data_IF_977257964928
#
_entry.id   IF_977257964928
#
_cell.length_a   1.000
_cell.length_b   1.000
_cell.length_c   1.000
_cell.angle_alpha   90.00
_cell.angle_beta   90.00
_cell.angle_gamma   90.00
#
_symmetry.space_group_name_H-M   'P 1'
#
loop_
_entity.id
_entity.type
_entity.pdbx_description
1 polymer ?
#
# COMPACT_ATOMS: atom_id res chain seq x y z
N UNK A 1 31.36 -57.04 -48.92
CA UNK A 1 32.62 -57.15 -49.75
C UNK A 1 32.52 -56.07 -50.52
N UNK A 2 33.11 -54.58 -50.73
CA UNK A 2 34.25 -53.88 -51.60
C UNK A 2 34.74 -52.77 -50.65
N UNK A 3 35.94 -52.87 -50.60
CA UNK A 3 37.14 -52.42 -50.24
C UNK A 3 37.33 -51.21 -50.92
N UNK A 4 37.79 -49.52 -50.82
CA UNK A 4 39.04 -48.77 -51.30
C UNK A 4 38.09 -47.41 -50.82
N UNK A 5 39.28 -46.53 -51.05
CA UNK A 5 40.98 -46.30 -50.54
C UNK A 5 41.05 -44.87 -50.16
N UNK A 6 41.83 -44.35 -49.29
CA UNK A 6 42.60 -43.44 -49.37
C UNK A 6 42.67 -42.05 -49.64
N UNK A 7 43.32 -40.53 -48.69
CA UNK A 7 44.36 -40.21 -48.93
C UNK A 7 44.63 -39.68 -47.25
N UNK A 8 45.74 -39.14 -46.59
CA UNK A 8 46.18 -38.41 -45.89
C UNK A 8 47.31 -37.71 -46.49
N UNK A 9 47.22 -36.30 -45.92
CA UNK A 9 48.53 -35.66 -46.81
C UNK A 9 49.13 -34.85 -45.24
N UNK A 10 49.89 -34.24 -44.93
CA UNK A 10 50.44 -33.45 -43.61
C UNK A 10 51.06 -31.65 -44.34
N UNK A 11 50.92 -30.92 -43.20
CA UNK A 11 52.42 -30.08 -43.09
C UNK A 11 51.99 -29.26 -44.01
N UNK A 12 52.24 -27.52 -42.77
CA UNK A 12 52.80 -27.15 -41.86
C UNK A 12 52.71 -25.46 -41.44
N UNK A 13 52.39 -25.36 -40.64
CA UNK A 13 53.31 -24.52 -39.79
C UNK A 13 53.25 -22.89 -40.63
N UNK A 14 53.06 -21.55 -39.73
CA UNK A 14 53.30 -20.36 -39.10
C UNK A 14 53.84 -19.75 -39.83
N UNK A 15 54.14 -18.46 -40.38
CA UNK A 15 54.74 -17.32 -39.73
C UNK A 15 54.00 -16.09 -39.94
N UNK A 16 54.36 -15.29 -38.80
CA UNK A 16 53.18 -13.52 -37.56
C UNK A 16 53.42 -12.26 -38.71
N UNK A 17 52.52 -11.61 -38.57
CA UNK A 17 52.45 -10.40 -38.09
C UNK A 17 51.77 -9.47 -38.36
N UNK A 18 51.20 -8.57 -37.48
CA UNK A 18 50.89 -7.21 -37.42
C UNK A 18 49.72 -6.50 -38.27
N UNK A 19 48.45 -5.79 -37.49
CA UNK A 19 47.66 -4.89 -38.09
C UNK A 19 46.47 -4.49 -37.53
N UNK A 20 46.12 -4.34 -36.65
CA UNK A 20 45.00 -3.47 -35.89
C UNK A 20 43.54 -3.31 -36.29
N UNK A 21 42.87 -3.18 -34.74
CA UNK A 21 41.81 -2.91 -34.43
C UNK A 21 40.42 -4.04 -34.57
N UNK A 22 40.10 -4.20 -33.15
CA UNK A 22 38.06 -4.34 -33.55
C UNK A 22 38.26 -5.95 -32.53
N UNK A 23 37.60 -5.24 -31.58
CA UNK A 23 36.37 -6.77 -30.94
C UNK A 23 36.80 -8.10 -30.31
N UNK A 24 36.77 -7.64 -28.51
CA UNK A 24 37.17 -9.23 -27.85
C UNK A 24 35.61 -9.46 -27.74
N UNK A 25 35.61 -10.18 -28.17
CA UNK A 25 34.13 -11.20 -27.92
C UNK A 25 33.87 -11.57 -26.78
N UNK A 26 33.81 -11.56 -25.62
CA UNK A 26 33.30 -12.14 -24.65
C UNK A 26 32.09 -12.55 -24.93
N UNK A 27 32.44 -14.12 -25.24
CA UNK A 27 31.13 -14.95 -25.20
C UNK A 27 30.12 -15.42 -23.51
N UNK A 28 29.28 -14.21 -23.74
CA UNK A 28 28.35 -14.20 -22.52
C UNK A 28 27.03 -15.25 -22.95
N UNK A 29 27.92 -16.38 -22.15
CA UNK A 29 26.77 -17.78 -22.36
C UNK A 29 25.15 -17.22 -21.58
N UNK A 30 24.51 -17.31 -22.68
CA UNK A 30 23.33 -17.03 -22.21
C UNK A 30 22.16 -17.31 -21.43
N UNK A 31 22.52 -18.63 -21.35
CA UNK A 31 22.47 -19.60 -19.74
C UNK A 31 22.35 -19.54 -18.89
N UNK A 32 23.84 -18.96 -18.50
CA UNK A 32 24.28 -18.68 -17.19
C UNK A 32 23.11 -17.14 -16.70
N UNK A 33 23.24 -16.10 -17.77
CA UNK A 33 22.73 -15.14 -17.33
C UNK A 33 21.29 -15.10 -17.17
N UNK A 34 20.38 -15.84 -17.84
CA UNK A 34 19.33 -16.66 -17.59
C UNK A 34 19.15 -17.41 -16.40
N UNK A 35 19.80 -18.16 -16.30
CA UNK A 35 20.05 -18.82 -14.43
C UNK A 35 20.31 -17.25 -13.66
N UNK A 36 20.56 -16.39 -13.91
CA UNK A 36 20.91 -15.48 -12.55
C UNK A 36 19.54 -14.41 -12.60
N UNK A 37 19.40 -14.35 -13.78
CA UNK A 37 17.83 -13.27 -13.85
C UNK A 37 16.49 -14.19 -13.15
N UNK A 38 16.60 -15.47 -12.70
CA UNK A 38 15.88 -16.35 -12.25
C UNK A 38 16.18 -16.49 -10.88
N UNK A 39 17.30 -16.16 -10.29
CA UNK A 39 17.79 -16.49 -8.60
C UNK A 39 17.54 -14.96 -7.93
N UNK A 40 16.78 -14.48 -6.91
CA UNK A 40 16.54 -13.10 -6.67
C UNK A 40 15.77 -12.01 -7.55
N UNK A 41 14.57 -11.97 -7.26
CA UNK A 41 13.47 -11.15 -7.42
C UNK A 41 13.60 -10.14 -6.05
N UNK A 42 14.73 -9.05 -5.88
CA UNK A 42 14.86 -8.44 -4.74
C UNK A 42 13.23 -7.75 -4.29
N UNK A 43 13.10 -8.00 -3.17
CA UNK A 43 11.74 -7.86 -2.61
C UNK A 43 12.06 -6.31 -2.56
N UNK A 44 10.51 -5.52 -2.81
CA UNK A 44 10.58 -4.09 -2.73
C UNK A 44 9.44 -3.95 -2.10
N UNK A 45 8.83 -2.85 -1.22
CA UNK A 45 7.98 -1.97 -0.70
C UNK A 45 6.70 -2.61 -1.52
N UNK A 46 6.67 -2.27 -2.59
CA UNK A 46 5.39 -2.56 -3.65
C UNK A 46 5.22 -4.48 -3.27
N UNK A 47 6.19 -5.48 -3.02
CA UNK A 47 5.85 -6.47 -3.06
C UNK A 47 4.56 -6.78 -1.19
N UNK A 48 4.73 -5.71 -0.51
CA UNK A 48 3.79 -6.04 0.85
C UNK A 48 2.46 -5.46 0.10
N UNK A 49 2.27 -4.64 -1.05
CA UNK A 49 0.99 -3.98 -0.99
C UNK A 49 -0.25 -4.85 -0.75
N UNK A 50 0.01 -6.18 -1.09
CA UNK A 50 -1.31 -7.04 -0.51
C UNK A 50 -1.70 -7.16 0.82
N UNK A 51 -0.51 -7.60 1.68
CA UNK A 51 -0.50 -7.50 2.85
C UNK A 51 -1.00 -6.38 3.90
N UNK A 52 -0.50 -5.26 3.50
CA UNK A 52 -1.31 -4.03 3.84
C UNK A 52 -2.45 -3.94 3.88
N UNK A 53 -2.97 -4.01 2.40
CA UNK A 53 -4.28 -3.94 2.28
C UNK A 53 -4.90 -4.76 2.61
N UNK A 54 -4.78 -6.25 3.28
CA UNK A 54 -5.71 -7.23 3.84
C UNK A 54 -5.50 -6.49 5.69
N UNK A 55 -4.45 -6.04 6.03
CA UNK A 55 -4.72 -5.16 7.47
C UNK A 55 -5.60 -3.92 7.38
N UNK A 56 -5.21 -3.57 6.67
CA UNK A 56 -6.38 -2.20 6.44
C UNK A 56 -7.88 -2.40 6.29
N UNK A 57 -8.14 -3.52 5.12
CA UNK A 57 -9.38 -3.85 5.49
C UNK A 57 -9.74 -4.83 6.55
N UNK A 58 -9.07 -5.78 6.98
CA UNK A 58 -9.08 -6.69 8.41
C UNK A 58 -9.58 -5.44 9.84
N UNK A 59 -8.84 -4.59 9.58
CA UNK A 59 -8.76 -3.89 10.76
C UNK A 59 -9.75 -2.27 10.65
N UNK A 60 -9.56 -1.96 9.70
CA UNK A 60 -10.63 -0.43 8.97
C UNK A 60 -12.05 -1.01 8.34
N UNK A 61 -12.08 -1.80 7.73
CA UNK A 61 -13.08 -1.82 6.72
C UNK A 61 -12.66 -1.20 5.61
N UNK A 62 -11.80 -0.83 5.03
CA UNK A 62 -11.43 0.21 4.03
C UNK A 62 -10.51 -0.21 3.11
N UNK A 63 -10.15 0.29 1.69
CA UNK A 63 -8.30 0.10 1.02
C UNK A 63 -7.67 1.02 2.01
N UNK A 64 -6.63 0.74 2.13
CA UNK A 64 -5.71 1.73 2.12
C UNK A 64 -5.62 2.90 1.72
N UNK A 65 -4.99 4.42 1.86
CA UNK A 65 -4.57 5.26 1.70
C UNK A 65 -3.36 5.41 0.65
N UNK A 66 -2.96 5.88 -0.39
CA UNK A 66 -1.93 5.39 -0.66
C UNK A 66 -0.40 6.28 -0.36
N UNK A 67 -0.77 6.66 0.71
CA UNK A 67 0.27 7.20 1.91
C UNK A 67 0.81 6.21 2.89
N UNK A 68 -0.44 5.96 3.42
CA UNK A 68 -0.11 4.63 4.15
C UNK A 68 -0.02 3.44 3.68
N UNK A 69 -0.60 3.09 2.35
CA UNK A 69 0.02 1.92 1.50
C UNK A 69 1.44 1.80 1.40
N UNK A 70 2.03 3.13 1.06
CA UNK A 70 3.47 3.43 0.84
C UNK A 70 4.27 3.20 2.23
N UNK A 71 4.00 4.14 3.40
CA UNK A 71 4.68 4.08 4.47
C UNK A 71 4.63 2.56 4.89
N UNK A 72 3.23 1.96 5.21
CA UNK A 72 3.74 0.57 5.63
C UNK A 72 4.19 -0.36 5.16
N UNK A 73 3.82 -0.32 3.46
CA UNK A 73 4.97 -1.05 3.25
C UNK A 73 6.12 -1.30 2.93
N UNK A 74 7.14 -0.07 3.08
CA UNK A 74 8.11 0.43 3.19
C UNK A 74 8.80 0.56 4.71
N UNK A 75 8.00 0.55 5.45
CA UNK A 75 8.25 -0.18 7.00
C UNK A 75 8.43 -1.70 7.09
N UNK A 76 7.59 -2.38 6.78
CA UNK A 76 7.24 -4.39 6.61
C UNK A 76 8.88 -4.43 5.84
N UNK A 77 9.39 -3.79 4.86
CA UNK A 77 10.19 -3.76 4.01
C UNK A 77 11.34 -4.15 5.21
N UNK A 78 11.58 -3.02 5.47
CA UNK A 78 12.69 -2.51 6.84
C UNK A 78 12.54 -3.41 7.75
N UNK A 79 11.77 -3.93 8.34
CA UNK A 79 11.76 -4.74 9.05
C UNK A 79 11.63 -6.60 9.20
N UNK A 80 12.21 -5.67 7.82
CA UNK A 80 12.40 -7.52 7.66
C UNK A 80 11.34 -8.48 7.54
N UNK A 81 10.45 -8.12 7.72
CA UNK A 81 8.82 -9.07 7.19
C UNK A 81 8.54 -9.62 6.15
N UNK A 82 7.88 -10.45 6.46
CA UNK A 82 7.34 -11.44 5.38
C UNK A 82 6.27 -10.68 4.14
N UNK A 83 5.71 -10.87 3.36
CA UNK A 83 5.26 -10.34 2.50
C UNK A 83 3.63 -11.46 1.99
N UNK A 84 3.20 -12.21 2.92
CA UNK A 84 2.40 -12.66 3.09
C UNK A 84 1.52 -12.82 4.51
N UNK A 85 0.44 -12.56 4.75
CA UNK A 85 -0.10 -12.63 6.16
C UNK A 85 0.22 -13.85 7.03
N UNK A 86 0.40 -15.38 6.36
CA UNK A 86 0.31 -16.31 7.38
C UNK A 86 1.71 -16.25 7.92
N UNK A 87 2.84 -16.18 6.87
CA UNK A 87 4.04 -15.66 7.80
C UNK A 87 4.26 -14.54 8.88
N UNK A 88 3.36 -13.80 8.28
CA UNK A 88 3.42 -12.35 8.87
C UNK A 88 2.70 -12.20 10.40
N UNK A 89 1.67 -13.26 10.68
CA UNK A 89 1.50 -13.95 11.45
C UNK A 89 2.08 -14.69 12.45
N UNK A 90 3.13 -15.24 12.07
CA UNK A 90 4.26 -16.13 12.53
C UNK A 90 5.53 -15.08 13.24
N UNK A 91 5.74 -14.23 12.15
CA UNK A 91 6.85 -13.11 12.63
C UNK A 91 6.09 -12.20 13.80
N UNK A 92 4.83 -11.47 13.50
CA UNK A 92 4.18 -10.74 14.62
C UNK A 92 4.93 -11.04 16.38
N UNK A 93 4.57 -12.53 16.26
CA UNK A 93 4.98 -13.08 17.17
C UNK A 93 6.48 -12.97 18.12
N UNK A 94 7.52 -12.35 16.99
CA UNK A 94 8.73 -13.04 16.89
C UNK A 94 9.58 -11.90 16.60
N UNK A 95 9.01 -10.93 16.14
CA UNK A 95 9.50 -9.35 15.98
C UNK A 95 9.23 -8.78 16.65
N UNK A 96 9.81 -7.90 17.44
CA UNK A 96 9.15 -6.62 18.44
C UNK A 96 8.73 -5.36 17.15
N UNK A 97 9.54 -4.89 15.95
CA UNK A 97 9.03 -3.79 15.15
C UNK A 97 7.88 -4.58 14.36
N UNK A 98 7.83 -5.25 13.94
CA UNK A 98 6.79 -6.08 12.76
C UNK A 98 5.17 -5.77 13.94
N UNK A 99 5.59 -6.00 15.05
CA UNK A 99 4.68 -6.40 16.43
C UNK A 99 4.24 -5.10 16.63
N UNK A 100 4.97 -3.97 16.77
CA UNK A 100 4.78 -2.49 17.17
C UNK A 100 3.94 -1.85 15.79
N UNK A 101 4.57 -2.27 14.25
CA UNK A 101 3.96 -1.66 13.70
C UNK A 101 2.44 -2.03 13.70
N UNK A 102 2.27 -3.57 13.66
CA UNK A 102 0.87 -4.29 13.43
C UNK A 102 0.15 -3.36 14.96
N UNK A 103 0.44 -3.26 15.60
CA UNK A 103 -0.02 -2.89 16.73
C UNK A 103 -0.23 -1.08 16.95
N UNK A 104 0.43 -0.62 16.31
CA UNK A 104 -0.04 0.86 15.91
C UNK A 104 -1.49 1.30 15.52
N UNK A 105 -2.34 0.32 14.39
CA UNK A 105 -3.31 0.53 14.37
C UNK A 105 -4.19 0.69 15.33
N UNK A 106 -4.71 -0.05 16.63
CA UNK A 106 -5.12 0.33 17.36
C UNK A 106 -5.04 1.86 18.06
N UNK A 107 -3.70 2.03 17.86
CA UNK A 107 -3.31 3.50 18.78
C UNK A 107 -3.63 4.55 18.01
N UNK A 108 -3.91 4.22 16.66
CA UNK A 108 -4.27 5.66 15.29
C UNK A 108 -5.75 5.93 15.79
N UNK A 109 -5.63 7.33 15.62
CA UNK A 109 -7.00 8.21 15.57
C UNK A 109 -8.47 7.68 14.79
N UNK A 110 -7.80 7.20 13.71
CA UNK A 110 -9.08 6.46 13.20
C UNK A 110 -9.60 5.27 14.01
N UNK A 111 -8.62 4.39 14.48
CA UNK A 111 -9.27 3.50 15.53
C UNK A 111 -9.99 3.76 16.69
N UNK A 112 -9.66 5.12 17.24
CA UNK A 112 -10.10 5.59 18.29
C UNK A 112 -11.43 6.37 18.16
N UNK A 113 -11.49 6.55 16.56
CA UNK A 113 -12.92 7.23 16.22
C UNK A 113 -13.83 6.41 16.16
N UNK A 114 -13.77 4.98 14.95
CA UNK A 114 -14.30 3.89 14.83
C UNK A 114 -14.75 3.34 16.03
N UNK A 115 -13.84 2.49 17.05
CA UNK A 115 -14.38 1.50 18.10
C UNK A 115 -14.28 1.97 19.48
N UNK A 116 -13.97 3.10 19.97
CA UNK A 116 -13.73 3.88 21.00
C UNK A 116 -12.43 3.39 21.90
N UNK A 117 -12.26 3.73 23.02
CA UNK A 117 -11.34 3.58 24.06
C UNK A 117 -11.14 1.88 24.53
N UNK A 118 -12.33 1.60 24.86
CA UNK A 118 -12.67 0.50 25.34
C UNK A 118 -13.63 -0.27 25.03
N UNK A 119 -14.34 -0.59 23.56
CA UNK A 119 -15.21 -1.22 23.40
C UNK A 119 -14.51 -2.66 22.42
N UNK A 120 -14.14 -3.94 22.99
CA UNK A 120 -13.56 -4.84 22.18
C UNK A 120 -14.63 -5.82 21.39
N UNK A 121 -15.84 -5.88 22.18
CA UNK A 121 -16.68 -6.34 21.39
C UNK A 121 -17.38 -5.35 20.24
N UNK A 122 -17.17 -4.15 20.13
CA UNK A 122 -17.93 -3.56 18.52
C UNK A 122 -16.67 -3.84 17.97
N UNK A 123 -15.33 -3.93 18.12
CA UNK A 123 -14.52 -3.69 17.24
C UNK A 123 -13.70 -5.10 16.77
N UNK A 124 -14.26 -6.37 17.52
CA UNK A 124 -14.25 -7.69 17.40
C UNK A 124 -15.48 -8.20 15.90
N UNK A 125 -17.06 -7.44 16.55
CA UNK A 125 -18.10 -7.29 15.68
C UNK A 125 -17.37 -7.00 14.25
N UNK A 126 -17.42 -5.82 14.51
CA UNK A 126 -16.40 -4.81 13.15
C UNK A 126 -15.33 -5.83 11.98
N UNK A 127 -14.65 -6.15 12.83
CA UNK A 127 -13.37 -6.96 12.27
C UNK A 127 -14.07 -8.21 11.33
N UNK A 128 -14.77 -9.10 12.45
CA UNK A 128 -15.79 -10.42 11.69
C UNK A 128 -16.32 -9.37 10.34
N UNK A 129 -17.43 -8.64 10.49
CA UNK A 129 -17.96 -8.18 9.46
C UNK A 129 -17.27 -7.62 8.29
N UNK A 130 -16.00 -6.97 8.24
CA UNK A 130 -14.98 -6.71 6.91
C UNK A 130 -14.14 -7.71 6.52
N UNK A 131 -13.73 -8.71 7.47
CA UNK A 131 -13.15 -9.96 7.19
C UNK A 131 -14.16 -11.22 6.17
N UNK A 132 -15.07 -11.62 6.80
CA UNK A 132 -16.23 -12.81 6.62
C UNK A 132 -17.21 -12.52 6.35
N UNK A 133 -17.73 -11.12 6.15
CA UNK A 133 -19.20 -10.37 5.67
C UNK A 133 -19.82 -10.60 6.25
N UNK A 134 -19.82 -11.23 8.03
CA UNK A 134 -21.05 -12.06 8.60
C UNK A 134 -20.66 -11.41 10.54
N UNK A 135 -21.20 -11.18 11.27
CA UNK A 135 -21.22 -11.45 12.70
C UNK A 135 -20.47 -12.95 13.19
N UNK A 136 -19.79 -12.68 14.05
CA UNK A 136 -19.23 -13.58 14.80
C UNK A 136 -20.22 -14.38 15.74
N UNK A 137 -19.41 -15.92 15.99
CA UNK A 137 -20.66 -16.57 16.53
C UNK A 137 -20.30 -16.23 18.32
N UNK A 138 -21.11 -16.11 19.31
CA UNK A 138 -21.28 -15.72 20.20
C UNK A 138 -20.00 -16.13 20.72
N UNK A 139 -19.83 -17.95 20.92
CA UNK A 139 -18.47 -18.46 21.45
C UNK A 139 -16.98 -17.70 20.95
N UNK A 140 -17.09 -17.62 19.65
CA UNK A 140 -15.95 -16.85 18.95
C UNK A 140 -15.72 -15.26 19.47
N UNK A 141 -16.78 -14.78 19.73
CA UNK A 141 -16.91 -13.30 20.43
C UNK A 141 -16.55 -13.41 20.94
N UNK A 142 -16.54 -14.11 22.49
CA UNK A 142 -16.53 -14.18 23.82
C UNK A 142 -15.19 -14.68 23.74
N UNK A 143 -14.30 -15.32 23.00
CA UNK A 143 -13.05 -15.69 23.35
C UNK A 143 -12.11 -14.45 22.59
N UNK A 144 -12.78 -13.79 21.52
CA UNK A 144 -11.56 -12.43 21.49
C UNK A 144 -12.17 -11.41 22.63
N UNK A 145 -12.79 -11.43 22.94
CA UNK A 145 -13.10 -10.16 24.21
C UNK A 145 -12.68 -10.81 25.11
N UNK A 146 -12.40 -11.89 25.58
CA UNK A 146 -11.88 -12.29 26.70
C UNK A 146 -9.95 -11.92 26.61
N UNK A 147 -9.52 -12.31 25.55
CA UNK A 147 -7.93 -12.18 25.32
C UNK A 147 -8.05 -11.25 25.05
N UNK A 148 -8.81 -9.70 24.28
CA UNK A 148 -8.62 -8.38 24.23
C UNK A 148 -8.48 -7.91 26.10
N UNK A 149 -9.48 -8.02 26.61
CA UNK A 149 -9.69 -7.51 28.44
C UNK A 149 -8.77 -8.24 28.93
N UNK A 150 -8.02 -9.51 29.18
CA UNK A 150 -6.74 -9.79 29.90
C UNK A 150 -5.38 -9.36 28.85
N UNK A 151 -5.38 -8.60 27.98
CA UNK A 151 -4.09 -8.34 27.56
C UNK A 151 -3.27 -9.23 26.57
N UNK A 152 -4.13 -11.08 26.20
CA UNK A 152 -3.32 -11.92 25.99
C UNK A 152 -2.85 -11.56 24.50
N UNK A 153 -4.08 -10.60 23.68
CA UNK A 153 -3.80 -10.34 22.37
C UNK A 153 -4.53 -8.58 22.30
N UNK A 154 -3.92 -7.80 21.09
CA UNK A 154 -4.19 -6.25 21.22
C UNK A 154 -5.46 -6.25 20.03
N UNK A 155 -5.69 -5.48 19.70
CA UNK A 155 -6.28 -5.44 18.76
C UNK A 155 -6.10 -5.21 17.35
N UNK A 156 -4.80 -5.10 17.08
CA UNK A 156 -3.93 -5.15 15.72
C UNK A 156 -4.09 -6.57 15.85
N UNK A 157 -3.20 -7.22 16.78
CA UNK A 157 -3.21 -8.73 16.41
C UNK A 157 -4.68 -9.48 16.23
N UNK A 158 -5.65 -9.24 16.62
CA UNK A 158 -7.00 -9.58 16.11
C UNK A 158 -7.38 -9.99 14.78
N UNK A 159 -6.80 -8.81 14.60
CA UNK A 159 -7.49 -8.55 12.55
C UNK A 159 -6.53 -9.30 12.20
N UNK A 160 -5.01 -8.99 12.45
CA UNK A 160 -4.21 -10.35 11.72
C UNK A 160 -4.55 -11.91 11.75
N UNK A 161 -4.69 -12.28 12.85
CA UNK A 161 -5.22 -13.52 13.07
C UNK A 161 -6.81 -13.87 12.66
N UNK A 162 -7.94 -13.24 12.88
CA UNK A 162 -8.71 -13.44 12.05
C UNK A 162 -8.77 -13.71 10.43
N UNK A 163 -8.14 -12.00 9.92
CA UNK A 163 -7.89 -12.57 8.31
C UNK A 163 -6.68 -13.94 7.82
N UNK A 164 -5.96 -14.31 8.52
CA UNK A 164 -4.89 -15.09 8.59
C UNK A 164 -5.40 -16.75 8.57
N UNK A 165 -6.59 -16.71 9.43
CA UNK A 165 -7.36 -17.78 9.92
C UNK A 165 -8.45 -17.85 9.27
N UNK A 166 -9.18 -17.06 8.23
CA UNK A 166 -10.35 -17.16 7.57
C UNK A 166 -9.30 -17.47 6.06
N UNK A 167 -8.30 -17.14 5.60
CA UNK A 167 -7.31 -17.55 4.35
C UNK A 167 -7.40 -19.56 4.57
N UNK A 168 -6.76 -19.78 5.61
CA UNK A 168 -6.68 -20.86 5.72
C UNK A 168 -7.80 -21.90 6.03
N UNK A 169 -9.06 -21.65 6.46
CA UNK A 169 -10.32 -22.72 7.03
C UNK A 169 -10.69 -23.57 5.19
N UNK A 170 -10.38 -25.00 5.64
CA UNK A 170 -10.83 -25.52 4.36
C UNK A 170 -12.32 -25.62 4.52
N UNK A 171 -13.22 -25.72 5.18
CA UNK A 171 -14.78 -25.74 5.68
C UNK A 171 -15.47 -25.00 4.29
N UNK A 172 -16.37 -25.52 3.60
CA UNK A 172 -17.58 -25.18 2.74
C UNK A 172 -17.71 -23.35 2.79
N UNK A 173 -17.77 -23.25 4.23
CA UNK A 173 -17.89 -21.61 4.80
C UNK A 173 -16.66 -21.03 4.33
N UNK A 174 -15.34 -21.80 5.18
CA UNK A 174 -14.14 -20.72 4.92
C UNK A 174 -13.44 -20.16 3.66
N UNK A 175 -13.97 -21.50 2.70
CA UNK A 175 -13.41 -21.33 1.42
C UNK A 175 -14.47 -20.03 0.45
N UNK A 176 -15.67 -19.86 0.64
CA UNK A 176 -16.51 -18.64 0.82
C UNK A 176 -16.12 -17.41 1.44
N UNK A 177 -15.51 -17.68 2.67
CA UNK A 177 -15.35 -16.40 3.63
C UNK A 177 -13.73 -15.81 2.33
N UNK A 178 -13.30 -17.01 2.42
CA UNK A 178 -11.96 -17.19 1.52
C UNK A 178 -12.13 -15.91 0.35
N UNK A 179 -12.68 -16.51 -0.29
CA UNK A 179 -13.25 -16.10 -2.07
C UNK A 179 -13.45 -14.37 -1.79
N UNK A 180 -14.71 -14.13 -0.51
CA UNK A 180 -14.99 -12.92 -0.37
C UNK A 180 -13.76 -11.96 0.07
N UNK A 181 -12.77 -12.37 0.56
CA UNK A 181 -11.86 -11.99 1.14
C UNK A 181 -11.03 -11.46 0.12
N UNK A 182 -10.55 -12.57 -0.79
CA UNK A 182 -9.94 -12.15 -2.14
C UNK A 182 -10.99 -11.01 -3.30
N UNK A 183 -12.29 -10.93 -3.17
CA UNK A 183 -12.90 -9.72 -3.56
C UNK A 183 -12.09 -8.63 -3.31
N UNK A 184 -12.63 -8.69 -2.05
CA UNK A 184 -12.21 -7.06 -1.17
C UNK A 184 -10.67 -6.73 -1.31
N UNK A 185 -10.01 -7.34 -1.25
CA UNK A 185 -8.77 -6.74 -1.40
C UNK A 185 -8.05 -6.58 -3.03
N UNK A 186 -8.86 -7.66 -3.95
CA UNK A 186 -8.88 -6.78 -5.51
C UNK A 186 -9.46 -5.76 -5.36
N UNK A 187 -10.81 -5.59 -4.86
CA UNK A 187 -10.85 -4.41 -5.10
C UNK A 187 -10.47 -2.67 -4.47
N UNK A 188 -10.16 -3.29 -3.10
CA UNK A 188 -9.42 -2.36 -2.31
C UNK A 188 -7.95 -1.94 -2.88
N UNK A 189 -7.19 -2.59 -3.79
CA UNK A 189 -6.18 -2.50 -4.50
C UNK A 189 -6.52 -1.31 -5.71
N UNK A 190 -7.61 -1.93 -6.38
CA UNK A 190 -7.83 -1.26 -7.64
C UNK A 190 -8.48 0.40 -7.15
N UNK A 191 -9.06 0.44 -5.62
CA UNK A 191 -9.43 1.91 -5.19
C UNK A 191 -8.62 3.09 -5.14
N UNK A 192 -7.44 2.09 -4.42
CA UNK A 192 -6.20 2.81 -3.82
C UNK A 192 -4.93 3.14 -5.01
N UNK A 193 -4.96 2.53 -6.20
CA UNK A 193 -4.55 2.71 -7.19
C UNK A 193 -5.41 3.98 -8.32
N UNK A 194 -6.50 3.94 -8.27
CA UNK A 194 -7.81 4.76 -8.63
C UNK A 194 -7.15 6.11 -8.07
N UNK A 195 -7.21 6.28 -6.75
CA UNK A 195 -7.04 7.18 -5.97
C UNK A 195 -5.91 8.20 -6.40
N UNK A 196 -4.58 7.14 -6.69
CA UNK A 196 -3.69 7.69 -7.12
C UNK A 196 -3.35 7.91 -8.16
N UNK A 197 -4.13 7.61 -9.44
CA UNK A 197 -4.37 7.46 -10.77
C UNK A 197 -4.72 9.38 -11.01
N UNK A 198 -5.97 9.41 -10.35
CA UNK A 198 -6.47 10.51 -10.33
C UNK A 198 -6.09 11.49 -9.44
N UNK A 199 -4.83 11.73 -8.75
CA UNK A 199 -4.30 12.96 -7.87
C UNK A 199 -5.22 12.90 -6.83
N UNK A 200 -6.11 12.06 -6.29
CA UNK A 200 -7.10 12.46 -5.48
C UNK A 200 -6.43 11.91 -3.88
N UNK A 201 -5.11 11.90 -3.56
CA UNK A 201 -4.54 11.29 -2.55
C UNK A 201 -4.42 12.47 -1.21
N UNK A 202 -4.79 13.12 -1.60
CA UNK A 202 -5.36 14.17 -0.70
C UNK A 202 -6.71 14.43 -0.42
N UNK A 203 -7.13 14.10 -1.28
CA UNK A 203 -8.87 13.73 -0.71
C UNK A 203 -9.52 12.35 -0.24
N UNK A 204 -8.54 11.46 -0.04
CA UNK A 204 -8.76 10.27 0.69
C UNK A 204 -8.55 10.31 2.16
N UNK A 205 -8.71 11.70 2.44
CA UNK A 205 -8.16 11.82 4.42
C UNK A 205 -9.63 11.66 4.94
N UNK A 206 -9.02 11.41 6.48
CA UNK A 206 -10.30 11.87 7.39
C UNK A 206 -11.38 10.95 7.38
N UNK A 207 -12.17 10.81 8.41
CA UNK A 207 -13.21 10.17 8.81
C UNK A 207 -14.38 10.30 7.68
N UNK A 208 -15.17 11.07 7.15
CA UNK A 208 -16.09 11.11 6.34
C UNK A 208 -15.42 10.04 4.69
N UNK A 209 -14.14 10.57 4.07
CA UNK A 209 -13.69 9.84 3.07
C UNK A 209 -13.68 8.42 3.39
N UNK A 210 -13.05 8.34 4.68
CA UNK A 210 -12.75 6.92 5.31
C UNK A 210 -14.03 6.02 5.12
N UNK A 211 -15.08 6.58 5.51
CA UNK A 211 -16.65 6.15 5.20
C UNK A 211 -17.04 5.91 4.29
N UNK A 212 -16.89 6.54 3.45
CA UNK A 212 -17.27 6.57 2.32
C UNK A 212 -16.58 5.08 1.09
N UNK A 213 -15.25 5.20 1.63
CA UNK A 213 -14.40 4.03 0.93
C UNK A 213 -15.01 2.63 1.82
N UNK A 214 -15.40 2.47 3.20
CA UNK A 214 -15.85 1.36 3.86
C UNK A 214 -17.19 1.14 2.98
N UNK A 215 -17.91 2.24 2.96
CA UNK A 215 -19.44 1.85 2.18
C UNK A 215 -19.42 1.17 1.07
N UNK A 216 -18.16 1.71 0.25
CA UNK A 216 -17.91 0.63 -1.29
C UNK A 216 -17.82 -0.76 -0.87
N UNK A 217 -17.18 -1.27 -0.05
CA UNK A 217 -16.81 -2.33 0.62
C UNK A 217 -17.71 -3.45 1.08
N UNK A 218 -18.72 -2.92 2.05
CA UNK A 218 -19.59 -3.06 2.20
C UNK A 218 -20.88 -3.82 0.85
N UNK A 219 -20.81 -3.19 0.27
CA UNK A 219 -21.78 -3.85 -1.35
C UNK A 219 -20.86 -5.19 -2.09
N UNK A 220 -19.82 -5.41 -1.70
CA UNK A 220 -19.06 -6.73 -2.79
C UNK A 220 -19.55 -8.51 -1.91
N UNK A 221 -19.63 -8.91 -2.72
CA UNK A 221 -20.43 -10.29 -2.69
C UNK A 221 -19.72 -11.23 -3.33
N UNK A 222 -19.33 -12.50 -2.58
CA UNK A 222 -18.79 -13.43 -3.92
C UNK A 222 -18.87 -14.08 -4.88
N UNK A 223 -20.07 -13.20 -5.44
CA UNK A 223 -20.18 -12.81 -7.47
C UNK A 223 -19.54 -11.24 -7.83
N UNK A 224 -18.91 -10.78 -7.01
CA UNK A 224 -18.31 -9.47 -7.91
C UNK A 224 -17.03 -9.80 -8.76
N UNK A 225 -17.16 -9.24 -9.80
CA UNK A 225 -16.25 -9.31 -10.77
C UNK A 225 -15.24 -7.85 -10.70
N UNK A 226 -14.04 -7.78 -10.08
CA UNK A 226 -13.41 -6.79 -10.39
C UNK A 226 -13.85 -5.82 -11.81
N UNK A 227 -13.81 -6.21 -12.80
CA UNK A 227 -14.22 -5.57 -13.94
C UNK A 227 -15.24 -4.76 -14.44
N UNK A 228 -16.50 -5.10 -13.34
CA UNK A 228 -17.89 -4.86 -13.15
C UNK A 228 -17.55 -4.17 -12.38
N UNK A 229 -16.98 -3.91 -11.23
CA UNK A 229 -16.86 -3.20 -9.71
C UNK A 229 -15.92 -1.85 -9.79
N UNK A 230 -15.29 -1.80 -10.96
CA UNK A 230 -14.66 -0.70 -11.49
C UNK A 230 -15.42 0.32 -11.80
N UNK A 231 -16.71 0.70 -12.20
CA UNK A 231 -17.51 1.78 -12.01
C UNK A 231 -17.95 2.45 -10.98
N UNK A 232 -18.38 1.51 -9.68
CA UNK A 232 -18.42 1.63 -8.20
C UNK A 232 -17.00 2.17 -8.14
N UNK A 233 -16.16 1.37 -8.27
CA UNK A 233 -14.95 2.31 -7.48
C UNK A 233 -14.46 3.51 -7.90
N UNK A 234 -14.38 4.02 -9.65
CA UNK A 234 -14.63 5.15 -10.24
C UNK A 234 -15.91 6.17 -9.50
N UNK A 235 -16.88 5.87 -9.13
CA UNK A 235 -18.15 6.50 -8.28
C UNK A 235 -17.58 6.93 -6.82
N UNK A 236 -16.99 5.92 -6.19
CA UNK A 236 -16.59 6.48 -4.90
C UNK A 236 -15.49 7.12 -4.96
N UNK A 237 -14.43 7.26 -5.60
CA UNK A 237 -13.33 8.22 -5.63
C UNK A 237 -13.83 9.58 -6.41
N UNK A 238 -14.99 10.09 -7.16
CA UNK A 238 -15.43 10.88 -7.64
C UNK A 238 -16.23 11.61 -6.60
N UNK A 239 -16.92 10.55 -5.56
CA UNK A 239 -17.82 11.23 -4.26
C UNK A 239 -16.40 11.83 -3.53
N UNK A 240 -15.46 10.97 -3.51
CA UNK A 240 -14.56 11.12 -2.36
C UNK A 240 -13.69 12.89 -2.75
N UNK A 241 -13.34 12.72 -4.07
CA UNK A 241 -12.92 14.50 -4.65
C UNK A 241 -14.13 15.51 -4.29
N UNK A 242 -15.36 15.32 -4.25
CA UNK A 242 -16.44 16.15 -4.26
C UNK A 242 -16.79 16.49 -2.71
N UNK A 243 -16.81 15.58 -1.69
CA UNK A 243 -16.73 15.83 -0.36
C UNK A 243 -15.25 16.41 0.33
N UNK A 244 -14.07 16.44 -0.29
CA UNK A 244 -12.84 17.13 0.58
C UNK A 244 -13.13 18.78 0.71
N UNK A 245 -13.10 18.98 2.00
CA UNK A 245 -13.07 19.97 2.50
C UNK A 245 -12.31 21.10 1.13
N UNK A 246 -13.12 22.14 0.53
CA UNK A 246 -12.71 23.49 0.11
C UNK A 246 -10.97 23.30 0.34
N UNK A 247 -10.10 23.52 -0.37
CA UNK A 247 -8.75 23.88 -0.24
C UNK A 247 -9.71 25.32 -0.34
N UNK A 248 -8.90 26.43 1.09
CA UNK A 248 -9.17 27.45 0.72
C UNK A 248 -7.57 27.76 0.13
N UNK A 249 -7.92 27.87 -0.99
CA UNK A 249 -7.26 28.42 -2.21
C UNK A 249 -7.01 29.87 -1.88
N UNK A 250 -6.27 30.67 -1.05
CA UNK A 250 -5.64 31.70 -1.24
C UNK A 250 -7.18 32.40 -1.91
N UNK A 251 -7.27 33.30 -0.70
CA UNK A 251 -8.77 34.23 -0.88
C UNK A 251 -8.63 34.82 -2.34
N UNK A 252 -8.84 34.82 -3.27
CA UNK A 252 -8.75 35.68 -4.41
C UNK A 252 -7.75 36.91 -3.99
N UNK A 253 -6.66 37.39 -4.43
CA UNK A 253 -6.23 38.93 -4.53
C UNK A 253 -6.75 39.57 -4.96
N UNK A 254 -7.89 40.11 -4.60
CA UNK A 254 -8.27 41.44 -5.26
C UNK A 254 -7.40 42.37 -5.09
N UNK A 255 -6.75 42.45 -6.53
CA UNK A 255 -5.81 43.53 -6.70
C UNK A 255 -6.93 44.56 -7.11
N UNK A 256 -6.79 45.64 -6.41
CA UNK A 256 -7.43 46.72 -6.14
C UNK A 256 -6.65 47.44 -7.55
N UNK A 257 -7.34 47.88 -8.24
CA UNK A 257 -6.98 48.40 -9.63
C UNK A 257 -7.72 50.12 -9.18
N UNK A 258 -7.78 49.86 -8.14
CA UNK A 258 -8.12 51.45 -7.81
C UNK A 258 -6.97 52.43 -8.01
N UNK A 259 -7.02 53.04 -8.52
CA UNK A 259 -5.85 54.67 -9.02
C UNK A 259 -5.74 55.37 -8.08
N UNK A 260 -5.52 54.82 -7.12
CA UNK A 260 -4.57 56.23 -5.93
C UNK A 260 -3.26 56.58 -6.05
N UNK A 261 -2.60 57.48 -6.52
CA UNK A 261 -1.04 57.89 -6.72
C UNK A 261 -0.50 58.15 -5.34
N UNK A 262 -1.03 57.61 -4.08
CA UNK A 262 -0.20 57.80 -3.26
C UNK A 262 -0.61 56.70 -1.74
N UNK A 263 0.84 56.22 -1.70
CA UNK A 263 1.49 55.61 -0.57
C UNK A 263 0.96 54.12 -0.12
N UNK A 264 1.56 53.06 -0.88
CA UNK A 264 1.59 51.51 -0.53
C UNK A 264 2.95 50.88 0.25
N UNK A 265 2.29 51.18 1.07
CA UNK A 265 3.75 51.14 2.50
C UNK A 265 3.06 49.99 3.31
N UNK A 266 2.52 48.88 3.90
CA UNK A 266 1.46 48.10 4.05
C UNK A 266 0.99 47.33 3.77
N UNK A 267 0.85 45.78 3.61
CA UNK A 267 0.15 45.03 3.65
C UNK A 267 0.55 44.31 4.90
N UNK A 268 -0.75 44.17 5.78
CA UNK A 268 -0.59 43.52 6.92
C UNK A 268 -1.43 41.75 6.39
N UNK A 269 -0.81 41.27 6.16
CA UNK A 269 -1.39 39.55 6.11
C UNK A 269 -1.30 38.93 7.41
N UNK A 270 -2.00 38.12 8.03
CA UNK A 270 -1.87 37.61 9.46
C UNK A 270 -1.24 36.42 9.37
N UNK A 271 0.00 36.16 9.91
CA UNK A 271 0.90 34.41 9.57
C UNK A 271 1.23 33.88 8.23
N UNK A 272 1.83 34.84 7.36
CA UNK A 272 3.32 34.01 6.39
C UNK A 272 3.89 35.37 6.99
N UNK A 273 5.36 35.09 7.57
CA UNK A 273 6.72 36.16 7.29
C UNK A 273 7.07 35.09 5.96
N UNK A 274 6.79 36.61 4.96
CA UNK A 274 7.82 36.55 4.03
C UNK A 274 8.72 38.00 4.10
N UNK A 275 10.03 37.27 3.99
CA UNK A 275 10.96 38.30 3.96
C UNK A 275 11.11 38.85 2.44
N UNK A 276 10.84 39.91 2.08
CA UNK A 276 11.49 41.10 0.85
C UNK A 276 12.63 41.66 0.93
N UNK A 277 13.78 41.11 0.55
CA UNK A 277 14.45 42.07 -0.02
C UNK A 277 14.82 43.03 -1.03
N UNK A 278 15.12 44.06 -0.71
CA UNK A 278 15.39 45.04 -1.75
C UNK A 278 16.19 44.33 -2.85
N UNK A 279 16.10 45.20 -4.24
CA UNK A 279 17.33 44.46 -4.87
C UNK A 279 18.52 45.31 -5.20
N UNK A 280 19.68 44.66 -4.56
CA UNK A 280 21.32 46.01 -4.59
C UNK A 280 21.41 45.90 -2.96
N UNK A 281 21.07 45.34 -1.91
CA UNK A 281 21.52 45.49 -0.57
C UNK A 281 21.42 44.56 0.39
N UNK A 282 22.07 43.38 -0.03
CA UNK A 282 22.13 42.18 1.26
C UNK A 282 22.34 42.75 2.64
N UNK A 283 22.43 43.73 3.22
CA UNK A 283 23.10 44.23 4.34
C UNK A 283 21.51 44.19 5.27
N UNK A 284 20.27 44.61 5.15
CA UNK A 284 19.09 45.19 5.41
C UNK A 284 18.13 44.08 5.54
N UNK A 285 18.34 42.90 5.49
CA UNK A 285 17.36 41.55 5.74
C UNK A 285 16.87 41.25 7.48
N UNK A 286 16.06 41.90 7.93
CA UNK A 286 15.71 41.66 9.16
C UNK A 286 14.53 40.66 8.69
#
# INVERSE_FOLDING_TARGET
MRLTLKILILVTACIAALGACGGNGQSSNTAEQNKRLTSSQKTSASSYNQVVEQLYVAYFGRPADPNGLTNFSAQLLADGAPTDIQSLLQTYNSNGAVKALIDSFGTSTESKNLYGTANPTSFVTAVFNNVLGRAPQTAGLNFWVNALNNGSVTYGNVALQIMAGALVNNTTQGQQDAALIADHITVATEFTATVTAQNATADYAGATAAQTARSMLTGITTSTSSSTYQSTVNATVATIISEAPPVNNVAAIAVDTGADPANITSVDVPYVSVTICAPGNPSLCQ
#
